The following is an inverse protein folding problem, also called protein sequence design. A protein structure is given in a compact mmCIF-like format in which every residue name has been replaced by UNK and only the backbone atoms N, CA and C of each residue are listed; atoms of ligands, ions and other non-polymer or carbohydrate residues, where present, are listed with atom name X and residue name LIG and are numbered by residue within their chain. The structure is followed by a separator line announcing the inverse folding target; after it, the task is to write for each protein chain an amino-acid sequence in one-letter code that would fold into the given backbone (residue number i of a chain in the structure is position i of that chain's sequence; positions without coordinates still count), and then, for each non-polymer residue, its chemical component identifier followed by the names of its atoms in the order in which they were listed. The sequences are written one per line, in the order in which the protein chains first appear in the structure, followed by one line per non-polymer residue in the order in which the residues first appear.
data_IF_258416892837
#
_entry.id   IF_258416892837
#
_cell.length_a   1.000
_cell.length_b   1.000
_cell.length_c   1.000
_cell.angle_alpha   90.00
_cell.angle_beta   90.00
_cell.angle_gamma   90.00
#
_symmetry.space_group_name_H-M   'P 1'
#
loop_
_entity.id
_entity.type
_entity.pdbx_description
1 polymer ?
#
# COMPACT_ATOMS: atom_id res chain seq x y z
N UNK A 1 -11.41 21.93 -3.62
CA UNK A 1 -11.10 20.31 -4.07
C UNK A 1 -10.34 19.77 -3.06
N UNK A 2 -10.77 18.50 -3.09
CA UNK A 2 -9.95 17.56 -1.76
C UNK A 2 -9.27 16.94 -2.69
N UNK A 3 -7.84 16.42 -2.43
CA UNK A 3 -7.68 15.03 -3.41
C UNK A 3 -6.70 14.05 -2.22
N UNK A 4 -7.22 12.65 -2.51
CA UNK A 4 -6.74 11.88 -1.87
C UNK A 4 -6.08 10.60 -3.27
N UNK A 5 -4.54 10.02 -2.38
CA UNK A 5 -4.35 8.52 -3.31
C UNK A 5 -4.39 7.91 -1.99
N UNK A 6 -5.31 6.61 -2.45
CA UNK A 6 -4.93 5.17 -1.37
C UNK A 6 -4.98 4.24 -2.13
N UNK A 7 -4.29 3.17 -1.54
CA UNK A 7 -4.12 2.03 -2.56
C UNK A 7 -5.48 1.24 -2.44
N UNK A 8 -5.41 0.42 -3.81
CA UNK A 8 -6.64 -0.23 -4.31
C UNK A 8 -7.28 -1.69 -3.39
N UNK A 9 -5.68 -2.05 -2.92
CA UNK A 9 -5.45 -3.36 -2.41
C UNK A 9 -6.79 -3.37 -0.72
N UNK A 10 -6.03 -2.18 -0.19
CA UNK A 10 -6.49 -1.49 0.68
C UNK A 10 -8.24 -1.27 0.85
N UNK A 11 -9.00 -0.34 -0.46
CA UNK A 11 -10.08 -0.19 -0.66
C UNK A 11 -11.04 -1.30 -1.05
N UNK A 12 -10.32 -2.52 -1.47
CA UNK A 12 -11.08 -3.41 -1.77
C UNK A 12 -11.76 -4.46 -0.62
N UNK A 13 -10.64 -4.66 0.00
CA UNK A 13 -11.48 -5.06 1.29
C UNK A 13 -12.72 -4.88 2.34
N UNK A 14 -13.08 -4.08 2.23
CA UNK A 14 -14.21 -3.04 2.74
C UNK A 14 -14.96 -2.71 1.25
N UNK A 15 -14.90 -3.11 -0.10
CA UNK A 15 -15.37 -2.25 -1.44
C UNK A 15 -15.74 -0.98 -0.94
N UNK A 16 -14.65 -0.34 -0.54
CA UNK A 16 -15.09 1.27 -0.17
C UNK A 16 -15.28 1.80 -1.95
N UNK A 17 -16.86 2.74 -1.60
CA UNK A 17 -16.41 3.42 -2.74
C UNK A 17 -16.44 4.85 -2.10
N UNK A 18 -15.93 5.38 -3.59
CA UNK A 18 -15.50 6.97 -3.32
C UNK A 18 -16.68 8.05 -3.13
N UNK A 19 -16.49 8.65 -2.04
CA UNK A 19 -17.09 9.38 -1.70
C UNK A 19 -18.13 10.34 -2.30
N UNK A 20 -19.29 10.47 -2.34
CA UNK A 20 -20.15 11.49 -3.66
C UNK A 20 -20.87 12.33 -2.59
N UNK A 21 -20.51 13.27 -2.15
CA UNK A 21 -21.12 14.62 -2.00
C UNK A 21 -22.71 14.77 -1.86
N UNK A 22 -22.31 15.05 -3.20
CA UNK A 22 -23.71 15.02 -4.14
C UNK A 22 -25.22 14.20 -3.26
N UNK A 23 -24.33 12.54 -3.51
CA UNK A 23 -25.62 11.52 -3.09
C UNK A 23 -25.73 11.67 -2.00
N UNK A 24 -24.58 11.92 -0.75
CA UNK A 24 -25.03 12.15 0.62
C UNK A 24 -25.89 13.39 0.69
N UNK A 25 -25.56 14.64 0.69
CA UNK A 25 -26.44 15.55 0.51
C UNK A 25 -27.92 15.65 0.29
N UNK A 26 -28.47 15.36 -1.37
CA UNK A 26 -29.51 15.16 -1.36
C UNK A 26 -29.89 13.36 -1.81
N UNK A 27 -29.14 12.97 -1.80
CA UNK A 27 -30.28 11.08 -1.62
C UNK A 27 -30.91 11.39 -1.37
N UNK A 28 -31.82 9.83 -1.64
CA UNK A 28 -33.05 10.15 -0.94
C UNK A 28 -32.92 9.57 0.72
N UNK A 29 -33.79 9.94 1.33
CA UNK A 29 -33.69 10.21 2.53
C UNK A 29 -34.58 9.03 3.47
N UNK A 30 -34.55 8.25 4.15
CA UNK A 30 -35.39 7.52 5.11
C UNK A 30 -36.53 8.07 4.73
N UNK A 31 -37.97 7.11 5.01
CA UNK A 31 -39.33 7.68 5.43
C UNK A 31 -39.06 8.39 6.69
N UNK A 32 -39.00 9.28 7.07
CA UNK A 32 -38.89 10.06 8.87
C UNK A 32 -40.66 9.56 9.45
N UNK A 33 -41.57 9.04 9.03
CA UNK A 33 -42.59 8.42 9.83
C UNK A 33 -42.65 6.63 9.86
N UNK A 34 -43.49 6.58 11.69
CA UNK A 34 -43.65 5.08 11.59
C UNK A 34 -45.28 5.16 11.16
N UNK A 35 -45.52 3.95 10.90
CA UNK A 35 -47.07 3.60 10.22
C UNK A 35 -47.22 2.45 11.10
N UNK A 36 -48.41 2.14 12.05
CA UNK A 36 -48.63 1.98 13.32
C UNK A 36 -50.14 1.19 12.90
N UNK A 37 -50.57 0.31 12.46
CA UNK A 37 -51.97 -0.49 11.73
C UNK A 37 -52.62 -1.45 12.82
N UNK A 38 -53.75 -1.86 12.99
CA UNK A 38 -54.07 -2.64 13.79
C UNK A 38 -54.92 -3.76 12.65
N UNK A 39 -54.92 -3.73 11.47
CA UNK A 39 -55.71 -4.49 10.42
C UNK A 39 -54.70 -5.87 9.73
N UNK A 40 -53.42 -5.65 10.63
CA UNK A 40 -52.69 -6.85 10.07
C UNK A 40 -52.69 -7.86 11.42
N UNK A 41 -53.56 -7.34 12.30
CA UNK A 41 -53.24 -8.25 13.54
C UNK A 41 -54.37 -9.47 13.26
N UNK A 42 -54.59 -9.87 12.17
CA UNK A 42 -55.65 -10.91 11.80
C UNK A 42 -54.56 -12.04 11.12
N UNK A 43 -53.70 -11.84 10.76
CA UNK A 43 -52.70 -12.79 9.52
C UNK A 43 -51.43 -12.32 9.73
N UNK A 44 -50.51 -13.62 10.50
CA UNK A 44 -49.05 -13.13 10.84
C UNK A 44 -48.47 -13.39 9.60
N UNK A 45 -48.30 -12.87 8.46
CA UNK A 45 -47.71 -12.93 6.95
C UNK A 45 -46.28 -12.48 7.47
N UNK A 46 -45.55 -13.48 7.67
CA UNK A 46 -44.19 -13.00 7.77
C UNK A 46 -42.80 -12.64 7.32
N UNK A 47 -43.07 -11.10 6.68
CA UNK A 47 -42.64 -10.36 5.67
C UNK A 47 -41.57 -9.15 6.17
N UNK A 48 -40.88 -10.08 7.20
CA UNK A 48 -39.64 -8.86 7.44
C UNK A 48 -38.96 -9.14 6.33
N UNK A 49 -38.14 -8.12 6.13
CA UNK A 49 -36.74 -7.74 4.68
C UNK A 49 -35.96 -8.42 5.00
N UNK A 50 -35.32 -9.35 4.11
CA UNK A 50 -34.49 -10.57 4.06
C UNK A 50 -33.05 -9.67 4.62
N UNK A 51 -33.00 -10.10 5.74
CA UNK A 51 -31.22 -9.50 5.95
C UNK A 51 -30.24 -9.89 5.61
N UNK A 52 -29.67 -9.49 4.92
CA UNK A 52 -28.04 -10.12 4.51
C UNK A 52 -27.26 -10.73 5.71
N UNK A 53 -26.96 -11.40 5.43
CA UNK A 53 -25.50 -11.69 6.98
C UNK A 53 -24.59 -11.15 6.04
N UNK A 54 -24.33 -10.33 6.97
CA UNK A 54 -22.77 -9.69 6.89
C UNK A 54 -21.36 -10.46 7.84
N UNK A 55 -21.14 -11.29 7.48
CA UNK A 55 -19.95 -12.30 8.13
C UNK A 55 -18.66 -11.14 8.27
N UNK A 56 -19.28 -10.44 9.72
CA UNK A 56 -17.64 -9.21 9.94
C UNK A 56 -17.94 -8.89 11.18
N UNK A 57 -18.42 -9.54 12.26
CA UNK A 57 -17.63 -9.73 13.62
C UNK A 57 -16.13 -10.00 14.08
N UNK A 58 -15.60 -8.83 14.27
CA UNK A 58 -13.73 -9.22 13.98
C UNK A 58 -13.50 -10.01 15.38
N UNK A 59 -12.58 -10.52 15.63
CA UNK A 59 -12.39 -11.65 16.41
C UNK A 59 -12.37 -12.03 17.74
N UNK A 60 -12.90 -12.18 18.85
CA UNK A 60 -12.64 -12.64 19.97
C UNK A 60 -11.65 -13.68 19.55
N UNK A 61 -10.23 -13.08 19.41
CA UNK A 61 -8.83 -13.36 19.25
C UNK A 61 -8.50 -13.52 21.10
N UNK A 62 -8.88 -15.14 21.97
CA UNK A 62 -8.07 -15.61 22.87
C UNK A 62 -6.42 -15.55 22.73
N UNK A 63 -5.89 -14.97 22.20
CA UNK A 63 -4.82 -14.63 22.09
C UNK A 63 -4.45 -13.00 22.15
N UNK A 64 -3.12 -13.08 23.14
CA UNK A 64 -2.89 -11.56 23.15
C UNK A 64 -2.33 -10.49 21.92
N UNK A 65 -1.68 -9.50 22.56
CA UNK A 65 -1.62 -8.33 21.28
C UNK A 65 -0.43 -9.36 20.62
N UNK A 66 -0.79 -9.19 18.81
CA UNK A 66 -0.36 -9.78 18.03
C UNK A 66 1.31 -9.25 17.71
N UNK A 67 2.38 -9.84 17.62
CA UNK A 67 3.43 -8.78 17.42
C UNK A 67 3.26 -7.81 16.19
N UNK A 68 4.08 -7.05 16.52
CA UNK A 68 3.91 -5.52 15.13
C UNK A 68 4.36 -6.23 13.84
N UNK A 69 3.08 -5.87 13.27
CA UNK A 69 3.58 -6.05 11.61
C UNK A 69 3.95 -4.33 11.01
N UNK A 70 4.93 -4.53 10.34
CA UNK A 70 5.27 -3.03 9.75
C UNK A 70 4.87 -3.56 7.96
N UNK A 71 3.96 -2.79 7.52
CA UNK A 71 3.20 -2.94 6.67
C UNK A 71 3.03 -1.46 6.01
N UNK A 72 3.26 -1.12 5.21
CA UNK A 72 3.43 0.38 4.40
C UNK A 72 2.01 0.09 4.00
N UNK A 73 0.90 1.27 4.40
CA UNK A 73 -0.15 1.64 4.07
C UNK A 73 0.28 3.08 3.78
N UNK A 74 -0.25 3.32 2.12
CA UNK A 74 -0.28 4.26 1.24
C UNK A 74 -2.18 5.05 1.24
N UNK A 75 -2.30 5.74 2.55
CA UNK A 75 -3.37 6.56 2.38
C UNK A 75 -2.73 7.91 2.49
N UNK A 76 -3.08 8.78 1.58
CA UNK A 76 -2.53 9.99 1.04
C UNK A 76 -3.40 11.12 0.99
N UNK A 77 -3.32 12.34 1.66
CA UNK A 77 -4.48 13.30 0.83
C UNK A 77 -3.97 14.32 0.90
N UNK A 78 -4.09 15.68 0.26
CA UNK A 78 -3.48 16.06 -0.30
C UNK A 78 -4.38 17.36 0.90
N UNK A 79 -3.76 18.92 0.86
CA UNK A 79 -4.48 19.99 1.78
C UNK A 79 -5.58 20.44 0.52
N UNK A 80 -6.66 20.87 1.16
CA UNK A 80 -7.48 21.68 -0.02
C UNK A 80 -7.07 22.18 -1.00
N UNK A 81 -7.37 22.50 -1.93
CA UNK A 81 -6.86 23.40 -3.25
C UNK A 81 -7.97 24.07 -3.73
N UNK A 82 -7.94 25.46 -3.77
CA UNK A 82 -8.58 26.54 -4.05
C UNK A 82 -8.36 26.50 -5.82
N UNK A 83 -9.68 26.23 -6.60
CA UNK A 83 -10.01 26.31 -8.10
C UNK A 83 -9.56 27.66 -8.64
N UNK A 84 -8.10 28.04 -9.86
CA UNK A 84 -8.40 29.09 -10.40
C UNK A 84 -9.97 29.92 -11.14
N UNK A 85 -9.96 31.22 -11.83
CA UNK A 85 -11.45 31.33 -12.58
C UNK A 85 -11.82 30.39 -13.54
N UNK A 86 -10.93 29.84 -14.38
CA UNK A 86 -10.93 28.59 -15.40
C UNK A 86 -11.19 27.26 -14.75
N UNK A 87 -11.21 26.93 -13.63
CA UNK A 87 -11.39 26.07 -12.40
C UNK A 87 -10.50 25.05 -13.01
N UNK A 88 -9.57 25.33 -12.99
CA UNK A 88 -8.08 24.38 -13.03
C UNK A 88 -7.83 24.43 -11.33
N UNK A 89 -6.86 23.70 -11.14
CA UNK A 89 -6.22 23.77 -9.41
C UNK A 89 -4.90 22.47 -9.93
N UNK A 90 -4.18 22.07 -9.22
CA UNK A 90 -2.82 21.05 -8.93
C UNK A 90 -2.96 20.53 -7.68
N UNK A 91 -2.43 20.11 -7.18
CA UNK A 91 -2.25 18.75 -6.17
C UNK A 91 -1.27 18.08 -6.38
N UNK A 92 -0.30 17.98 -5.09
CA UNK A 92 0.84 16.75 -4.99
C UNK A 92 0.90 16.67 -4.01
N UNK A 93 1.18 14.99 -4.03
CA UNK A 93 0.95 13.70 -2.92
C UNK A 93 2.50 13.05 -3.63
N UNK A 94 3.19 13.20 -1.97
CA UNK A 94 4.37 12.44 -2.30
C UNK A 94 4.10 11.07 -1.88
N UNK A 95 4.20 10.14 -3.03
CA UNK A 95 3.70 8.66 -2.73
C UNK A 95 5.27 8.13 -2.32
N UNK A 96 5.32 7.31 -1.10
CA UNK A 96 6.49 6.63 -0.69
C UNK A 96 6.65 5.44 -1.59
N UNK A 97 8.01 4.77 -1.04
CA UNK A 97 8.12 2.91 -1.99
C UNK A 97 7.05 2.43 -2.31
N UNK A 98 6.12 2.82 -2.78
CA UNK A 98 5.09 1.53 -2.88
C UNK A 98 4.73 1.08 -4.32
N UNK A 99 4.61 -0.32 -4.72
CA UNK A 99 4.57 -0.89 -5.58
C UNK A 99 3.05 -1.46 -5.83
N UNK A 100 1.82 -0.86 -6.82
CA UNK A 100 0.67 -1.57 -6.77
C UNK A 100 -0.19 -0.49 -7.53
N UNK A 101 -1.19 -0.88 -7.78
CA UNK A 101 -2.70 0.52 -7.82
C UNK A 101 -3.09 1.41 -6.92
N UNK A 102 -2.89 2.24 -6.91
CA UNK A 102 -3.49 3.23 -6.06
C UNK A 102 -5.00 4.18 -7.20
N UNK A 103 -6.18 4.00 -6.42
CA UNK A 103 -7.25 5.04 -6.30
C UNK A 103 -6.95 6.42 -6.14
N UNK A 104 -7.12 7.52 -7.03
CA UNK A 104 -6.72 8.72 -6.83
C UNK A 104 -8.52 9.13 -6.76
N UNK A 105 -8.65 9.91 -5.73
CA UNK A 105 -9.92 10.48 -5.21
C UNK A 105 -9.97 11.63 -5.58
N UNK A 106 -11.53 12.99 -6.05
CA UNK A 106 -10.98 13.95 -5.86
C UNK A 106 -12.96 14.28 -5.74
N UNK A 107 -12.64 15.30 -4.38
CA UNK A 107 -14.27 15.82 -4.33
C UNK A 107 -13.97 17.63 -4.73
N UNK A 108 -14.82 17.96 -4.97
CA UNK A 108 -15.16 19.41 -5.21
C UNK A 108 -16.39 19.96 -4.54
N UNK A 109 -16.51 20.93 -4.19
CA UNK A 109 -17.58 21.84 -3.55
C UNK A 109 -17.53 23.07 -3.68
N UNK A 110 -18.51 24.17 -3.61
CA UNK A 110 -19.06 25.55 -3.60
C UNK A 110 -19.97 25.56 -2.09
N UNK A 111 -20.53 26.31 -2.30
CA UNK A 111 -21.94 26.67 -1.10
C UNK A 111 -22.99 25.88 -2.21
N UNK A 112 -23.26 25.92 -2.92
CA UNK A 112 -24.34 24.73 -4.02
C UNK A 112 -24.08 24.33 -4.66
N UNK A 113 -22.90 23.85 -5.15
CA UNK A 113 -21.97 23.00 -6.18
C UNK A 113 -21.68 21.97 -5.70
N UNK A 114 -21.48 20.52 -6.21
CA UNK A 114 -20.81 19.47 -5.71
C UNK A 114 -20.50 18.57 -6.50
N UNK A 115 -19.34 18.01 -6.46
CA UNK A 115 -18.67 16.92 -7.32
C UNK A 115 -17.75 15.94 -7.07
N UNK A 116 -17.31 15.08 -7.76
CA UNK A 116 -16.56 14.20 -7.24
C UNK A 116 -15.68 13.39 -8.62
N UNK A 117 -14.67 12.69 -8.16
CA UNK A 117 -14.06 11.69 -9.51
C UNK A 117 -13.49 10.87 -8.91
N UNK A 118 -13.02 9.55 -9.65
CA UNK A 118 -12.07 8.96 -9.20
C UNK A 118 -11.35 8.24 -10.67
N UNK A 119 -10.06 8.08 -10.13
CA UNK A 119 -9.33 7.38 -11.26
C UNK A 119 -8.23 6.32 -10.63
N UNK A 120 -7.89 5.23 -11.75
CA UNK A 120 -6.94 4.33 -11.00
C UNK A 120 -5.65 4.91 -11.53
N UNK A 121 -4.17 4.43 -11.27
CA UNK A 121 -2.98 4.47 -11.71
C UNK A 121 -2.19 3.46 -10.72
N UNK A 122 -0.92 3.44 -11.57
CA UNK A 122 -0.36 1.89 -11.53
C UNK A 122 1.08 2.67 -11.28
N UNK A 123 1.60 2.40 -9.91
CA UNK A 123 2.83 2.91 -9.42
C UNK A 123 3.90 1.73 -9.90
N UNK A 124 5.24 1.36 -10.31
CA UNK A 124 5.76 0.68 -9.84
C UNK A 124 7.44 0.92 -10.03
N UNK A 125 7.75 -0.10 -9.65
CA UNK A 125 9.26 0.75 -9.68
C UNK A 125 9.41 0.28 -10.62
N UNK A 126 10.96 0.44 -11.18
CA UNK A 126 11.49 -0.27 -12.66
C UNK A 126 12.03 -1.46 -12.53
N UNK A 127 13.23 -1.38 -11.02
CA UNK A 127 13.58 -2.48 -10.42
C UNK A 127 12.66 -2.63 -9.25
N UNK A 128 12.44 -4.06 -8.65
CA UNK A 128 12.14 -4.36 -7.57
C UNK A 128 12.95 -4.77 -6.69
N UNK A 129 13.48 -4.61 -5.53
CA UNK A 129 14.21 -5.24 -4.41
C UNK A 129 13.81 -5.58 -2.86
N UNK A 130 13.30 -7.03 -2.95
CA UNK A 130 12.68 -7.40 -1.74
C UNK A 130 13.14 -8.03 -0.63
N UNK A 131 13.61 -7.91 0.31
CA UNK A 131 14.06 -8.41 1.00
C UNK A 131 13.63 -9.51 2.15
N UNK A 132 13.42 -10.81 1.92
CA UNK A 132 12.84 -11.96 2.82
C UNK A 132 13.53 -11.98 4.32
N UNK A 133 13.11 -11.82 5.34
CA UNK A 133 14.04 -11.67 6.65
C UNK A 133 13.27 -12.01 7.82
N UNK A 134 13.85 -12.84 8.74
CA UNK A 134 13.51 -13.65 9.45
C UNK A 134 12.94 -12.22 10.47
N UNK A 135 11.91 -12.44 11.53
CA UNK A 135 11.22 -11.04 12.03
C UNK A 135 12.34 -11.11 13.61
N UNK A 136 13.08 -12.08 13.46
CA UNK A 136 14.18 -11.47 14.86
C UNK A 136 15.32 -12.65 14.46
N UNK A 137 16.59 -12.40 15.00
CA UNK A 137 18.05 -13.37 15.76
C UNK A 137 18.04 -13.02 16.74
N UNK A 138 18.67 -14.22 17.29
CA UNK A 138 19.20 -14.35 18.41
C UNK A 138 20.40 -13.94 18.40
N UNK A 139 21.18 -13.32 19.71
CA UNK A 139 22.70 -13.25 19.55
C UNK A 139 23.65 -14.64 19.06
N UNK A 140 24.40 -14.28 17.98
CA UNK A 140 25.31 -15.72 17.68
C UNK A 140 24.39 -16.40 16.65
N UNK A 141 23.30 -16.47 16.33
CA UNK A 141 22.04 -16.63 14.73
C UNK A 141 23.04 -16.33 13.82
N UNK A 142 23.65 -17.32 12.79
CA UNK A 142 24.07 -17.85 11.58
C UNK A 142 22.50 -18.17 10.81
N UNK A 143 22.07 -17.28 9.44
CA UNK A 143 21.25 -17.14 8.73
C UNK A 143 21.28 -16.98 7.43
N UNK A 144 20.73 -17.58 6.12
CA UNK A 144 20.78 -16.66 5.12
C UNK A 144 19.24 -15.54 5.00
N UNK A 145 19.18 -14.96 4.60
CA UNK A 145 17.98 -13.98 4.15
C UNK A 145 18.11 -13.51 2.44
N UNK A 146 17.24 -13.56 1.50
CA UNK A 146 17.11 -13.95 0.24
C UNK A 146 16.39 -12.65 -0.01
N UNK A 147 17.28 -11.96 -0.68
CA UNK A 147 17.41 -10.69 -1.88
C UNK A 147 16.64 -10.97 -3.03
N UNK A 148 15.02 -10.76 -3.45
CA UNK A 148 14.81 -10.95 -4.67
C UNK A 148 14.66 -9.59 -5.58
N UNK A 149 15.41 -9.68 -6.75
CA UNK A 149 15.36 -8.47 -7.39
C UNK A 149 14.83 -8.99 -8.63
N UNK A 150 13.70 -8.39 -8.91
CA UNK A 150 12.95 -8.55 -10.46
C UNK A 150 12.91 -7.04 -11.31
N UNK A 151 13.19 -7.32 -12.09
CA UNK A 151 12.87 -6.69 -13.56
C UNK A 151 11.67 -6.67 -14.15
N UNK A 152 11.01 -4.80 -14.42
CA UNK A 152 9.67 -4.36 -14.47
C UNK A 152 9.95 -3.47 -15.27
N UNK A 153 11.31 -2.95 -15.76
CA UNK A 153 11.64 -1.81 -16.58
C UNK A 153 11.38 -1.78 -18.11
N UNK A 154 10.67 -2.52 -18.62
CA UNK A 154 10.78 -2.79 -19.85
C UNK A 154 11.61 -3.61 -21.24
N UNK A 155 12.65 -3.65 -20.41
CA UNK A 155 13.77 -4.01 -21.19
C UNK A 155 15.08 -5.22 -20.14
N UNK A 156 16.41 -5.47 -20.92
CA UNK A 156 16.62 -5.95 -19.99
C UNK A 156 18.23 -5.24 -19.27
N UNK A 157 18.25 -5.55 -18.51
CA UNK A 157 19.05 -4.60 -17.44
C UNK A 157 20.64 -5.02 -17.10
N UNK A 158 21.63 -4.69 -16.74
CA UNK A 158 22.80 -5.05 -16.46
C UNK A 158 22.78 -4.02 -15.17
N UNK A 159 22.87 -4.69 -13.66
CA UNK A 159 22.87 -4.36 -12.36
C UNK A 159 24.04 -4.47 -11.84
N UNK A 160 24.36 -3.37 -10.60
CA UNK A 160 25.49 -4.23 -9.52
C UNK A 160 24.28 -3.49 -8.27
N UNK A 161 24.27 -4.88 -7.43
CA UNK A 161 23.24 -4.85 -6.35
C UNK A 161 24.60 -4.95 -5.18
N UNK A 162 24.63 -3.75 -4.39
CA UNK A 162 25.72 -3.68 -3.32
C UNK A 162 24.77 -3.85 -2.34
N UNK A 163 25.44 -4.75 -1.30
CA UNK A 163 24.53 -5.05 0.39
C UNK A 163 25.73 -4.92 1.57
N UNK A 164 25.19 -4.67 2.29
CA UNK A 164 26.17 -4.29 3.53
C UNK A 164 24.98 -4.49 4.54
N UNK A 165 25.91 -4.50 5.61
CA UNK A 165 25.30 -4.89 7.08
C UNK A 165 25.85 -3.84 7.90
N UNK A 166 24.98 -3.22 9.17
CA UNK A 166 25.27 -2.36 10.32
C UNK A 166 24.67 -2.79 11.19
N UNK A 167 24.99 -2.03 12.18
CA UNK A 167 24.55 -2.21 13.65
C UNK A 167 24.97 -3.89 14.32
N UNK A 168 23.81 -4.48 14.31
CA UNK A 168 24.18 -5.77 15.68
C UNK A 168 23.77 -7.18 14.05
N UNK A 169 24.17 -6.92 12.79
CA UNK A 169 24.42 -7.64 11.99
C UNK A 169 25.55 -7.04 11.30
N UNK A 170 26.29 -8.76 11.16
CA UNK A 170 27.62 -8.41 9.80
C UNK A 170 27.07 -9.37 9.03
N UNK A 171 27.47 -9.15 7.73
CA UNK A 171 27.46 -9.79 6.38
C UNK A 171 28.95 -11.04 6.58
N UNK A 172 28.98 -12.24 6.58
CA UNK A 172 30.03 -13.25 6.55
C UNK A 172 31.04 -12.86 5.87
N UNK A 173 32.17 -12.18 5.74
CA UNK A 173 33.12 -11.59 4.41
C UNK A 173 33.08 -10.61 4.03
N UNK A 174 31.99 -9.66 4.92
CA UNK A 174 31.69 -8.01 4.56
C UNK A 174 31.03 -7.82 3.35
N UNK A 175 31.16 -6.68 3.26
CA UNK A 175 29.93 -6.22 2.27
C UNK A 175 29.78 -6.63 0.72
N UNK A 176 29.32 -7.13 -0.08
CA UNK A 176 28.64 -7.94 -1.13
C UNK A 176 28.75 -7.01 -1.77
N UNK A 177 29.23 -7.21 -3.66
CA UNK A 177 28.73 -6.47 -4.45
C UNK A 177 28.60 -7.25 -5.88
N UNK A 178 27.41 -7.77 -6.13
CA UNK A 178 26.99 -8.94 -7.30
C UNK A 178 26.56 -7.62 -8.24
N UNK A 179 26.75 -8.58 -9.15
CA UNK A 179 26.66 -7.89 -10.77
C UNK A 179 25.66 -8.99 -11.42
N UNK A 180 24.39 -8.76 -11.77
CA UNK A 180 23.07 -9.25 -12.26
C UNK A 180 23.04 -8.61 -13.67
N UNK A 181 22.49 -9.79 -14.21
CA UNK A 181 22.26 -9.56 -15.61
C UNK A 181 20.81 -9.97 -15.73
N UNK A 182 19.53 -9.10 -16.16
CA UNK A 182 18.36 -9.40 -15.88
C UNK A 182 17.54 -9.32 -17.28
N UNK A 183 16.80 -10.31 -17.45
CA UNK A 183 15.88 -9.59 -18.74
C UNK A 183 14.71 -9.58 -18.29
N UNK A 184 13.75 -8.69 -19.28
CA UNK A 184 12.28 -8.27 -18.80
C UNK A 184 11.68 -9.36 -17.71
N UNK A 185 11.14 -9.39 -17.22
CA UNK A 185 10.39 -9.93 -16.50
C UNK A 185 11.01 -10.82 -15.45
N UNK A 186 12.27 -10.66 -15.33
CA UNK A 186 12.91 -11.90 -14.87
C UNK A 186 13.39 -11.38 -13.48
N UNK A 187 13.54 -12.26 -12.47
CA UNK A 187 13.46 -12.46 -10.96
C UNK A 187 14.46 -13.25 -11.11
N UNK A 188 15.33 -12.89 -10.19
CA UNK A 188 16.74 -13.56 -9.09
C UNK A 188 16.44 -13.22 -7.64
N UNK A 189 17.20 -14.16 -7.19
CA UNK A 189 17.15 -14.51 -5.88
C UNK A 189 18.37 -14.58 -5.23
N UNK A 190 19.16 -13.75 -4.79
CA UNK A 190 20.49 -13.65 -3.97
C UNK A 190 20.65 -14.02 -2.55
N UNK A 191 20.80 -15.23 -2.21
CA UNK A 191 21.25 -15.50 -0.56
C UNK A 191 22.31 -14.81 -0.11
N UNK A 192 22.12 -13.87 1.15
CA UNK A 192 22.94 -13.74 1.62
C UNK A 192 23.19 -13.96 2.92
N UNK A 193 24.49 -14.50 3.70
CA UNK A 193 24.59 -14.88 4.80
C UNK A 193 24.37 -13.56 5.73
N UNK A 194 24.21 -13.55 6.68
CA UNK A 194 23.95 -13.02 8.01
C UNK A 194 24.65 -13.54 9.34
N UNK A 195 24.83 -12.83 9.99
CA UNK A 195 25.32 -13.38 11.70
C UNK A 195 24.98 -12.00 12.09
N UNK A 196 24.52 -12.67 13.56
CA UNK A 196 23.50 -11.39 14.32
C UNK A 196 25.02 -11.48 15.67
N UNK A 197 25.68 -10.39 15.78
CA UNK A 197 26.82 -10.25 16.36
C UNK A 197 26.65 -10.26 17.99
N UNK A 198 25.55 -10.14 18.58
CA UNK A 198 25.18 -10.41 20.11
C UNK A 198 24.78 -9.23 20.41
N UNK A 199 24.64 -9.34 21.78
CA UNK A 199 23.08 -8.30 22.58
C UNK A 199 21.98 -7.73 22.08
N UNK A 200 21.37 -7.11 22.56
CA UNK A 200 19.93 -6.17 22.26
C UNK A 200 20.26 -5.26 21.66
N UNK A 201 19.81 -5.15 20.75
CA UNK A 201 19.96 -4.20 19.43
C UNK A 201 19.23 -4.08 18.01
N UNK A 202 19.35 -3.98 17.35
CA UNK A 202 18.64 -3.63 16.03
C UNK A 202 20.39 -3.48 15.14
N UNK A 203 20.14 -4.62 13.74
CA UNK A 203 20.86 -4.74 12.68
C UNK A 203 19.82 -4.10 11.43
N UNK A 204 20.83 -4.00 10.55
CA UNK A 204 19.94 -3.24 9.47
C UNK A 204 21.07 -3.76 8.17
N UNK A 205 20.14 -3.89 7.23
CA UNK A 205 20.65 -4.97 5.79
C UNK A 205 20.34 -3.72 4.65
N UNK A 206 21.36 -2.85 4.20
CA UNK A 206 20.93 -2.01 3.35
C UNK A 206 21.75 -2.62 2.07
N UNK A 207 20.74 -2.41 1.02
CA UNK A 207 20.46 -2.62 -0.35
C UNK A 207 20.65 -1.48 -1.41
N UNK A 208 21.66 -1.30 -2.10
CA UNK A 208 22.32 -0.57 -3.23
C UNK A 208 22.20 -0.89 -5.01
N UNK A 209 21.25 -0.68 -5.01
CA UNK A 209 21.27 -1.08 -6.69
C UNK A 209 22.05 -0.31 -7.55
N UNK A 210 22.34 -0.35 -8.53
CA UNK A 210 23.38 0.78 -9.22
C UNK A 210 23.31 0.41 -10.92
N UNK A 211 23.33 1.14 -12.08
CA UNK A 211 23.43 0.98 -13.39
C UNK A 211 21.92 1.10 -14.01
N UNK A 212 20.98 1.00 -13.48
CA UNK A 212 19.79 1.32 -13.85
C UNK A 212 19.99 2.44 -15.31
N UNK A 213 19.47 1.19 -16.47
CA UNK A 213 19.11 2.31 -17.81
C UNK A 213 17.89 2.45 -17.94
N UNK A 214 17.27 3.92 -17.97
CA UNK A 214 15.85 3.82 -18.65
C UNK A 214 15.59 5.04 -19.60
N UNK A 215 14.64 4.49 -20.63
CA UNK A 215 15.07 5.62 -21.77
C UNK A 215 14.44 7.08 -21.37
N UNK A 216 15.31 8.49 -21.66
CA UNK A 216 14.97 9.61 -21.24
C UNK A 216 15.19 10.17 -19.77
N UNK A 217 15.02 9.37 -18.99
CA UNK A 217 15.60 9.46 -17.40
C UNK A 217 16.95 8.48 -17.07
N UNK A 218 17.12 9.50 -16.44
CA UNK A 218 18.59 9.48 -15.20
C UNK A 218 17.98 9.62 -13.76
N UNK A 219 17.67 8.31 -13.46
CA UNK A 219 17.56 8.37 -11.97
C UNK A 219 18.62 7.85 -11.01
N UNK A 220 18.57 8.22 -9.60
CA UNK A 220 19.62 8.34 -8.94
C UNK A 220 19.55 6.66 -8.58
N UNK A 221 20.75 6.16 -7.71
CA UNK A 221 20.51 4.96 -7.53
C UNK A 221 19.98 4.91 -6.28
N UNK A 222 19.00 3.22 -6.20
CA UNK A 222 18.11 2.80 -5.52
C UNK A 222 18.89 2.13 -4.17
N UNK A 223 18.29 2.60 -2.69
CA UNK A 223 18.45 2.28 -1.93
C UNK A 223 17.68 1.90 -0.45
N UNK A 224 17.33 0.69 -0.74
CA UNK A 224 16.18 0.06 0.46
C UNK A 224 16.91 -0.57 2.00
#
# INVERSE_FOLDING_TARGET
MLVSAVDVGILNITRYATPDPFASLFGRKQYGADQLDIYGQLIEAGQGRLASMAFGGDALAKGGKRPDTSVTIVALQSAPVTLNDAGEGEASVDIPDFNGELRVMAQAWTDDRYGMAEAKTVVAAPIIAELSTPRFLAGGDQTSVALDVSNLSGKAQKLDVKISAEGQLSIPGGDQIKPLQLKEGQRVTLKVPVLAQGGLGQGKIKVLVEGLDLPGETLPAFTR
#
